data_IF_600382462604
#
_entry.id   IF_600382462604
#
_cell.length_a   1.000
_cell.length_b   1.000
_cell.length_c   1.000
_cell.angle_alpha   90.00
_cell.angle_beta   90.00
_cell.angle_gamma   90.00
#
_symmetry.space_group_name_H-M   'P 1'
#
loop_
_entity.id
_entity.type
_entity.pdbx_description
1 polymer ?
#
# COMPACT_ATOMS: atom_id res chain seq x y z
N UNK A 1 -9.97 15.30 60.51
CA UNK A 1 -9.55 14.16 59.94
C UNK A 1 -9.47 13.20 59.35
N UNK A 2 -10.89 13.11 58.85
CA UNK A 2 -11.56 12.39 57.78
C UNK A 2 -11.39 12.90 56.45
N UNK A 3 -11.21 14.24 56.34
CA UNK A 3 -11.27 15.14 55.37
C UNK A 3 -9.48 15.05 54.70
N UNK A 4 -8.51 15.08 55.71
CA UNK A 4 -7.17 15.06 55.45
C UNK A 4 -6.59 13.77 54.74
N UNK A 5 -6.94 13.06 55.22
CA UNK A 5 -6.79 11.14 54.71
C UNK A 5 -7.37 11.50 53.14
N UNK A 6 -7.89 11.84 52.81
CA UNK A 6 -9.08 11.76 51.51
C UNK A 6 -8.11 12.87 50.36
N UNK A 7 -7.61 13.83 51.27
CA UNK A 7 -6.44 14.79 50.10
C UNK A 7 -5.78 14.34 50.16
N UNK A 8 -4.56 14.01 50.92
CA UNK A 8 -3.02 12.96 50.90
C UNK A 8 -3.92 12.04 49.58
N UNK A 9 -4.21 10.99 49.91
CA UNK A 9 -4.70 10.05 48.83
C UNK A 9 -4.96 10.31 47.45
N UNK A 10 -5.64 11.57 47.62
CA UNK A 10 -5.65 12.33 46.03
C UNK A 10 -4.84 12.70 45.51
N UNK A 11 -3.88 13.51 46.15
CA UNK A 11 -2.31 14.12 45.70
C UNK A 11 -1.66 12.62 45.28
N UNK A 12 -1.80 11.74 46.14
CA UNK A 12 -0.86 10.18 45.94
C UNK A 12 -1.86 9.48 44.40
N UNK A 13 -2.83 9.82 44.39
CA UNK A 13 -3.33 9.21 43.06
C UNK A 13 -3.37 10.09 41.63
N UNK A 14 -3.54 11.69 42.16
CA UNK A 14 -2.90 12.30 41.04
C UNK A 14 -1.61 12.33 40.52
N UNK A 15 -0.18 12.22 41.50
CA UNK A 15 1.12 11.45 41.12
C UNK A 15 1.17 10.33 40.10
N UNK A 16 0.45 8.87 40.70
CA UNK A 16 0.44 7.95 40.01
C UNK A 16 -0.49 7.93 38.72
N UNK A 17 -1.15 8.65 38.41
CA UNK A 17 -2.14 8.92 37.09
C UNK A 17 -1.36 9.57 36.53
N UNK A 18 -0.73 10.75 37.04
CA UNK A 18 -0.05 11.42 35.71
C UNK A 18 1.23 10.79 35.65
N UNK A 19 2.47 9.87 36.08
CA UNK A 19 3.54 9.29 35.48
C UNK A 19 2.71 7.88 35.09
N UNK A 20 1.24 7.50 34.84
CA UNK A 20 0.75 6.24 34.11
C UNK A 20 0.60 6.87 32.81
N UNK A 21 -0.06 8.00 33.05
CA UNK A 21 -0.23 8.98 31.46
C UNK A 21 0.91 9.75 30.57
N UNK A 22 2.07 9.69 31.27
CA UNK A 22 3.29 10.11 30.89
C UNK A 22 3.98 8.55 30.28
N UNK A 23 3.56 7.45 30.97
CA UNK A 23 4.28 6.01 30.43
C UNK A 23 3.41 6.05 29.21
N UNK A 24 2.13 6.33 29.22
CA UNK A 24 1.16 5.69 28.29
C UNK A 24 1.30 6.61 26.69
N UNK A 25 1.74 7.69 27.48
CA UNK A 25 2.28 8.95 26.18
C UNK A 25 3.23 8.40 24.85
N UNK A 26 4.45 8.24 25.82
CA UNK A 26 5.79 7.33 25.67
C UNK A 26 5.31 6.19 25.30
N UNK A 27 4.23 5.37 25.30
CA UNK A 27 4.11 4.19 24.79
C UNK A 27 3.55 4.08 23.37
N UNK A 28 2.48 5.37 22.78
CA UNK A 28 1.63 5.85 22.10
C UNK A 28 2.38 6.11 20.89
N UNK A 29 3.38 7.25 21.33
CA UNK A 29 4.77 7.86 20.96
C UNK A 29 5.58 6.63 20.25
N UNK A 30 6.01 5.67 20.63
CA UNK A 30 6.88 4.58 20.64
C UNK A 30 6.14 3.71 19.61
N UNK A 31 4.80 3.34 19.76
CA UNK A 31 3.83 2.57 18.97
C UNK A 31 3.44 3.30 17.50
N UNK A 32 3.36 4.91 17.78
CA UNK A 32 3.08 5.47 16.32
C UNK A 32 4.72 5.32 15.49
N UNK A 33 5.71 5.43 16.01
CA UNK A 33 7.33 5.38 15.49
C UNK A 33 7.34 4.14 14.81
N UNK A 34 6.72 2.70 15.44
CA UNK A 34 6.73 1.43 15.23
C UNK A 34 5.84 0.97 14.22
N UNK A 35 4.37 1.72 14.72
CA UNK A 35 3.89 1.74 13.22
C UNK A 35 3.76 2.59 11.63
N UNK A 36 4.76 3.82 11.83
CA UNK A 36 5.04 4.69 10.98
C UNK A 36 6.44 3.61 10.36
N UNK A 37 7.24 3.12 11.06
CA UNK A 37 8.42 2.55 10.60
C UNK A 37 7.53 1.38 9.86
N UNK A 38 6.51 0.80 10.28
CA UNK A 38 6.36 -0.79 9.76
C UNK A 38 5.49 -0.13 8.47
N UNK A 39 4.65 0.41 8.30
CA UNK A 39 3.95 0.88 7.16
C UNK A 39 5.04 1.72 6.16
N UNK A 40 6.61 2.17 6.43
CA UNK A 40 7.18 2.26 5.49
C UNK A 40 8.24 1.47 4.75
N UNK A 41 8.22 0.46 5.29
CA UNK A 41 8.74 -1.05 5.27
C UNK A 41 8.14 -1.78 4.65
N UNK A 42 6.83 -1.83 4.68
CA UNK A 42 5.78 -2.74 3.97
C UNK A 42 5.63 -2.07 2.13
N UNK A 43 5.39 -0.66 2.81
CA UNK A 43 5.64 -0.02 0.88
C UNK A 43 7.01 -0.01 0.26
N UNK A 44 8.03 0.15 0.79
CA UNK A 44 9.12 -0.26 0.55
C UNK A 44 9.52 -1.81 -0.07
N UNK A 45 8.85 -2.64 0.87
CA UNK A 45 8.99 -4.44 0.30
C UNK A 45 8.03 -4.37 -0.45
N UNK A 46 6.67 -3.52 -1.03
CA UNK A 46 5.96 -3.94 -2.18
C UNK A 46 6.51 -3.35 -3.55
N UNK A 47 7.12 -1.86 -2.99
CA UNK A 47 7.52 -1.42 -4.30
C UNK A 47 8.94 -2.26 -4.84
N UNK A 48 9.80 -2.76 -3.75
CA UNK A 48 10.88 -3.56 -4.14
C UNK A 48 10.38 -5.06 -4.88
N UNK A 49 9.42 -5.97 -4.53
CA UNK A 49 8.85 -6.75 -5.44
C UNK A 49 7.77 -6.17 -6.53
N UNK A 50 7.29 -5.17 -6.44
CA UNK A 50 6.70 -4.95 -7.98
C UNK A 50 7.74 -4.53 -8.60
N UNK A 51 8.65 -3.96 -8.93
CA UNK A 51 9.88 -3.12 -8.76
C UNK A 51 10.52 -4.74 -9.84
N UNK A 52 11.05 -5.93 -8.91
CA UNK A 52 11.68 -7.02 -9.83
C UNK A 52 10.71 -7.60 -10.03
N UNK A 53 9.24 -7.88 -10.01
CA UNK A 53 8.28 -8.78 -11.01
C UNK A 53 7.73 -7.52 -12.57
N UNK A 54 8.22 -6.43 -12.32
CA UNK A 54 8.08 -5.56 -13.51
C UNK A 54 9.35 -5.84 -14.52
N UNK A 55 10.64 -6.09 -13.62
CA UNK A 55 11.67 -6.00 -14.89
C UNK A 55 11.52 -7.67 -15.08
N UNK A 56 11.28 -8.43 -14.36
CA UNK A 56 11.06 -10.29 -15.23
C UNK A 56 10.37 -10.12 -16.16
N UNK A 57 9.03 -9.44 -15.50
CA UNK A 57 7.99 -9.48 -17.26
C UNK A 57 8.68 -8.85 -17.81
N UNK A 58 8.78 -7.62 -18.10
CA UNK A 58 9.91 -7.13 -18.98
C UNK A 58 11.02 -8.04 -19.97
N UNK A 59 11.80 -8.32 -19.30
CA UNK A 59 12.54 -9.84 -19.75
C UNK A 59 11.61 -10.41 -20.60
N UNK A 60 10.78 -10.89 -20.15
CA UNK A 60 10.38 -12.13 -20.76
C UNK A 60 9.12 -11.58 -22.00
N UNK A 61 8.92 -10.10 -21.90
CA UNK A 61 8.37 -9.75 -23.13
C UNK A 61 9.26 -9.69 -24.44
N UNK A 62 10.30 -9.04 -23.84
CA UNK A 62 11.66 -8.96 -24.70
C UNK A 62 11.98 -10.22 -25.61
N UNK A 63 12.06 -11.64 -24.64
CA UNK A 63 12.73 -13.21 -24.92
C UNK A 63 11.28 -13.33 -25.98
N UNK A 64 9.81 -13.59 -25.79
CA UNK A 64 9.11 -13.91 -26.47
C UNK A 64 9.21 -13.17 -27.76
N UNK A 65 9.56 -11.91 -28.01
CA UNK A 65 9.47 -11.10 -29.27
C UNK A 65 10.12 -11.50 -30.08
N UNK A 66 11.90 -11.74 -29.14
CA UNK A 66 12.68 -12.02 -29.89
C UNK A 66 12.36 -13.91 -30.38
N UNK A 67 12.23 -14.96 -29.60
CA UNK A 67 11.46 -16.44 -30.19
C UNK A 67 10.45 -16.14 -31.25
N UNK A 68 9.19 -15.27 -30.91
CA UNK A 68 8.20 -14.85 -32.17
C UNK A 68 8.63 -14.50 -33.49
N UNK A 69 9.88 -13.50 -33.26
CA UNK A 69 10.71 -12.90 -34.40
C UNK A 69 11.34 -13.65 -34.91
N UNK A 70 12.24 -14.68 -34.22
CA UNK A 70 12.93 -15.68 -35.05
C UNK A 70 12.29 -16.73 -36.04
N UNK A 71 11.28 -17.03 -34.83
CA UNK A 71 10.33 -18.08 -35.72
C UNK A 71 9.18 -17.21 -37.15
N UNK A 72 9.22 -16.19 -37.39
CA UNK A 72 8.86 -15.41 -38.34
C UNK A 72 9.72 -14.92 -39.03
N UNK A 73 10.86 -14.90 -38.94
CA UNK A 73 12.15 -14.17 -40.14
C UNK A 73 12.14 -12.64 -39.64
N UNK A 74 11.80 -12.50 -39.37
CA UNK A 74 11.30 -10.70 -38.80
C UNK A 74 11.40 -10.27 -37.41
N UNK A 75 11.90 -9.64 -36.66
CA UNK A 75 11.96 -9.16 -35.26
C UNK A 75 10.77 -8.55 -35.14
N UNK A 76 10.99 -7.52 -36.66
CA UNK A 76 9.60 -6.57 -36.35
C UNK A 76 8.19 -6.83 -36.35
N UNK A 77 7.86 -8.07 -36.92
CA UNK A 77 6.42 -8.94 -36.81
C UNK A 77 6.68 -9.62 -35.24
N UNK A 78 7.52 -9.89 -34.91
CA UNK A 78 7.70 -10.27 -33.81
C UNK A 78 7.50 -9.33 -32.29
N UNK A 79 7.68 -7.88 -32.47
CA UNK A 79 7.59 -6.90 -31.46
C UNK A 79 6.16 -6.64 -31.70
N UNK A 80 5.55 -5.97 -33.12
CA UNK A 80 4.38 -6.50 -33.36
C UNK A 80 3.12 -7.05 -32.82
N UNK A 81 3.37 -8.31 -32.98
CA UNK A 81 2.75 -9.60 -32.20
C UNK A 81 2.36 -8.80 -31.03
N UNK A 82 3.78 -8.71 -30.07
CA UNK A 82 3.51 -8.69 -28.69
C UNK A 82 3.03 -7.73 -28.30
N UNK A 83 3.13 -6.59 -29.15
CA UNK A 83 2.66 -5.20 -28.63
C UNK A 83 0.89 -5.36 -29.36
N UNK A 84 0.44 -6.03 -30.43
CA UNK A 84 -1.29 -6.40 -30.28
C UNK A 84 -1.38 -7.08 -29.13
N UNK A 85 -0.94 -8.22 -28.81
CA UNK A 85 -1.22 -8.79 -27.35
C UNK A 85 -1.23 -7.91 -26.15
N UNK A 86 -0.66 -7.00 -25.82
CA UNK A 86 -0.68 -6.43 -25.02
C UNK A 86 -1.94 -4.98 -25.06
N UNK A 87 -1.80 -4.79 -26.26
CA UNK A 87 -3.27 -3.95 -26.49
C UNK A 87 -4.28 -4.65 -26.08
N UNK A 88 -4.66 -5.74 -26.98
CA UNK A 88 -5.58 -6.35 -26.55
C UNK A 88 -5.86 -6.43 -24.88
N UNK A 89 -4.84 -7.31 -24.29
CA UNK A 89 -5.24 -7.43 -22.87
C UNK A 89 -5.17 -5.70 -21.68
N UNK A 90 -4.64 -4.93 -22.13
CA UNK A 90 -5.16 -3.65 -21.89
C UNK A 90 -6.68 -2.84 -22.38
N UNK A 91 -6.98 -3.48 -23.63
CA UNK A 91 -8.75 -3.03 -23.74
C UNK A 91 -9.01 -4.03 -23.20
N UNK A 92 -9.58 -5.51 -22.86
CA UNK A 92 -10.09 -6.34 -21.90
C UNK A 92 -9.92 -5.88 -20.38
N UNK A 93 -8.70 -5.32 -20.07
CA UNK A 93 -8.70 -4.76 -18.75
C UNK A 93 -9.76 -3.54 -18.61
N UNK A 94 -9.63 -2.46 -19.55
CA UNK A 94 -10.38 -1.43 -19.66
C UNK A 94 -12.02 -1.84 -19.48
N UNK A 95 -12.58 -2.80 -20.10
CA UNK A 95 -13.91 -3.30 -20.63
C UNK A 95 -14.55 -3.86 -19.02
N UNK A 96 -13.01 -4.68 -18.50
CA UNK A 96 -13.46 -5.24 -16.73
C UNK A 96 -13.21 -4.05 -15.89
N UNK A 97 -12.31 -2.78 -16.17
CA UNK A 97 -12.25 -1.91 -14.72
C UNK A 97 -13.61 -1.04 -14.96
N UNK A 98 -14.34 -1.13 -15.91
CA UNK A 98 -15.55 -0.39 -15.77
C UNK A 98 -16.77 -0.92 -14.95
N UNK A 99 -16.52 -2.28 -14.71
CA UNK A 99 -17.49 -3.35 -14.09
C UNK A 99 -17.19 -3.69 -12.74
N UNK A 100 -15.88 -3.80 -12.66
CA UNK A 100 -14.87 -4.61 -11.17
C UNK A 100 -14.12 -3.40 -10.90
N UNK A 101 -13.70 -2.39 -11.09
CA UNK A 101 -13.01 -1.02 -10.66
C UNK A 101 -13.45 0.40 -10.30
N UNK A 102 -14.24 0.24 -11.16
CA UNK A 102 -15.12 1.92 -11.41
C UNK A 102 -16.16 1.53 -9.94
N UNK A 103 -16.67 0.63 -9.75
CA UNK A 103 -17.84 0.43 -8.43
C UNK A 103 -17.37 0.70 -7.41
N UNK A 104 -16.11 -0.12 -6.98
CA UNK A 104 -15.30 -0.01 -5.34
C UNK A 104 -14.63 1.48 -5.22
N UNK A 105 -13.79 2.13 -6.26
CA UNK A 105 -13.04 2.70 -6.47
C UNK A 105 -13.69 4.05 -6.80
N UNK A 106 -14.99 4.36 -7.14
CA UNK A 106 -15.37 5.59 -7.04
C UNK A 106 -16.52 5.73 -6.36
N UNK A 107 -16.46 4.86 -5.27
CA UNK A 107 -17.47 5.24 -4.24
C UNK A 107 -16.68 4.93 -3.02
N UNK A 108 -15.15 4.78 -2.67
CA UNK A 108 -14.62 5.23 -2.27
C UNK A 108 -14.00 6.21 -1.90
N UNK A 109 -13.74 6.46 -3.10
CA UNK A 109 -12.66 8.02 -3.35
C UNK A 109 -14.38 9.10 -3.73
N UNK A 110 -15.23 8.97 -3.65
CA UNK A 110 -16.43 9.81 -3.24
C UNK A 110 -16.58 9.45 -1.45
N UNK A 111 -16.59 8.60 -1.15
CA UNK A 111 -16.57 8.98 0.45
C UNK A 111 -15.40 9.32 0.97
N UNK A 112 -14.49 9.63 0.66
CA UNK A 112 -13.32 10.10 0.80
C UNK A 112 -13.17 11.81 0.47
N UNK A 113 -14.08 12.26 -0.54
CA UNK A 113 -14.28 13.36 -0.95
C UNK A 113 -15.18 14.23 -0.53
N UNK A 114 -16.19 13.90 -0.29
CA UNK A 114 -17.59 14.29 0.12
C UNK A 114 -17.98 14.22 1.97
N UNK A 115 -17.09 13.26 2.75
CA UNK A 115 -17.09 13.33 3.70
C UNK A 115 -15.96 14.53 4.30
N UNK A 116 -16.01 15.62 3.75
CA UNK A 116 -15.33 17.17 4.48
C UNK A 116 -16.66 18.08 4.26
#
# INVERSE_FOLDING_TARGET
>A
MAFEELKEHTEYIQKQAQAYIENSVAYYKLWGFIVAMKSTTMMLKFVLIALSLTMVLFFCSIAGAFAIGEALDSYALGFLIIAGIYLVISGLLFLIKDKIVEGPILEKFSEIFFND
#
